data_IF_015262874003
#
_entry.id   IF_015262874003
#
_cell.length_a   1.000
_cell.length_b   1.000
_cell.length_c   1.000
_cell.angle_alpha   90.00
_cell.angle_beta   90.00
_cell.angle_gamma   90.00
#
_symmetry.space_group_name_H-M   'P 1'
#
loop_
_entity.id
_entity.type
_entity.pdbx_description
1 polymer ?
#
# COMPACT_ATOMS: atom_id res chain seq x y z
N UNK A 1 -76.53 -19.01 1.46
CA UNK A 1 -76.22 -18.09 0.16
C UNK A 1 -75.61 -17.10 1.10
N UNK A 2 -75.50 -15.94 1.60
CA UNK A 2 -74.45 -15.28 2.23
C UNK A 2 -73.06 -15.44 2.93
N UNK A 3 -73.29 -16.65 3.80
CA UNK A 3 -72.03 -16.89 4.05
C UNK A 3 -70.89 -17.15 3.35
N UNK A 4 -71.43 -18.00 2.07
CA UNK A 4 -70.33 -18.48 0.95
C UNK A 4 -69.62 -17.04 0.08
N UNK A 5 -70.64 -16.33 -0.22
CA UNK A 5 -70.28 -14.66 -0.50
C UNK A 5 -69.18 -14.00 0.87
N UNK A 6 -69.65 -13.95 1.67
CA UNK A 6 -68.76 -13.67 2.65
C UNK A 6 -67.52 -14.16 2.73
N UNK A 7 -66.95 -16.12 2.85
CA UNK A 7 -66.07 -16.20 2.63
C UNK A 7 -64.84 -15.98 1.52
N UNK A 8 -66.04 -15.98 0.39
CA UNK A 8 -65.21 -15.37 -0.73
C UNK A 8 -64.80 -14.16 -0.72
N UNK A 9 -65.56 -13.23 -0.55
CA UNK A 9 -64.91 -11.25 -0.49
C UNK A 9 -63.90 -11.75 0.81
N UNK A 10 -63.53 -12.72 1.99
CA UNK A 10 -62.41 -12.88 2.72
C UNK A 10 -61.34 -13.10 2.10
N UNK A 11 -61.17 -14.30 1.15
CA UNK A 11 -60.11 -15.32 0.18
C UNK A 11 -59.85 -14.24 -0.72
N UNK A 12 -60.18 -13.31 -0.99
CA UNK A 12 -60.16 -12.71 -2.17
C UNK A 12 -58.95 -11.52 -1.78
N UNK A 13 -59.32 -10.86 -0.34
CA UNK A 13 -58.71 -10.21 0.44
C UNK A 13 -58.00 -10.56 0.92
N UNK A 14 -57.27 -12.12 1.53
CA UNK A 14 -56.46 -12.47 1.82
C UNK A 14 -55.53 -12.36 1.38
N UNK A 15 -56.06 -12.83 -0.07
CA UNK A 15 -54.90 -12.77 -1.35
C UNK A 15 -54.32 -12.21 -1.78
N UNK A 16 -55.31 -10.84 -1.80
CA UNK A 16 -54.77 -9.54 -2.15
C UNK A 16 -53.60 -9.32 -1.24
N UNK A 17 -53.84 -9.23 -0.21
CA UNK A 17 -52.91 -8.71 0.82
C UNK A 17 -51.58 -9.56 0.88
N UNK A 18 -51.55 -10.86 0.75
CA UNK A 18 -50.53 -11.93 0.61
C UNK A 18 -49.62 -11.16 -0.82
N UNK A 19 -50.26 -11.33 -1.88
CA UNK A 19 -49.42 -10.53 -2.68
C UNK A 19 -48.93 -9.33 -3.04
N UNK A 20 -49.88 -8.37 -2.34
CA UNK A 20 -49.03 -7.15 -2.24
C UNK A 20 -47.79 -7.10 -0.86
N UNK A 21 -47.75 -7.81 -0.30
CA UNK A 21 -46.98 -8.03 1.17
C UNK A 21 -45.72 -9.17 0.03
N UNK A 22 -45.85 -10.24 -0.55
CA UNK A 22 -44.95 -10.61 -1.35
C UNK A 22 -44.25 -9.25 -2.72
N UNK A 23 -44.91 -8.61 -3.13
CA UNK A 23 -44.41 -7.49 -3.96
C UNK A 23 -43.41 -6.50 -3.34
N UNK A 24 -44.01 -6.39 -1.92
CA UNK A 24 -43.12 -5.47 -1.61
C UNK A 24 -41.79 -6.14 -0.74
N UNK A 25 -41.65 -7.37 -0.37
CA UNK A 25 -40.45 -8.12 -0.04
C UNK A 25 -39.54 -8.60 -1.23
N UNK A 26 -40.25 -8.40 -2.90
CA UNK A 26 -39.24 -8.46 -3.45
C UNK A 26 -38.69 -7.19 -3.69
N UNK A 27 -39.59 -6.27 -3.84
CA UNK A 27 -38.96 -4.62 -4.06
C UNK A 27 -37.93 -4.41 -3.52
N UNK A 28 -37.91 -4.72 -1.66
CA UNK A 28 -37.05 -4.29 -0.84
C UNK A 28 -36.01 -5.34 -0.97
N UNK A 29 -36.03 -6.46 -1.46
CA UNK A 29 -34.88 -7.04 -1.85
C UNK A 29 -33.87 -6.67 -3.05
N UNK A 30 -34.68 -6.25 -4.19
CA UNK A 30 -34.46 -5.44 -5.15
C UNK A 30 -33.26 -4.44 -4.83
N UNK A 31 -34.16 -3.55 -3.73
CA UNK A 31 -33.55 -2.49 -3.85
C UNK A 31 -32.04 -2.77 -3.07
N UNK A 32 -31.96 -3.28 -1.97
CA UNK A 32 -30.91 -3.89 -1.51
C UNK A 32 -29.59 -4.58 -2.43
N UNK A 33 -30.21 -5.48 -3.17
CA UNK A 33 -28.80 -5.63 -4.09
C UNK A 33 -28.66 -4.78 -5.18
N UNK A 34 -29.57 -3.75 -5.53
CA UNK A 34 -29.15 -2.42 -6.03
C UNK A 34 -28.26 -1.90 -5.39
N UNK A 35 -28.32 -1.38 -3.90
CA UNK A 35 -27.17 -0.55 -3.10
C UNK A 35 -25.83 -1.44 -3.10
N UNK A 36 -26.34 -2.49 -3.10
CA UNK A 36 -24.36 -2.75 -2.64
C UNK A 36 -24.27 -3.13 -3.87
N UNK A 37 -24.85 -3.23 -5.34
CA UNK A 37 -24.21 -3.14 -6.26
C UNK A 37 -23.22 -1.27 -6.38
N UNK A 38 -24.30 -0.36 -6.18
CA UNK A 38 -23.83 0.71 -6.44
C UNK A 38 -22.83 1.49 -5.50
N UNK A 39 -22.46 0.77 -3.86
CA UNK A 39 -21.64 0.62 -3.05
C UNK A 39 -20.09 0.20 -3.52
N UNK A 40 -20.26 -0.94 -4.59
CA UNK A 40 -18.97 -1.55 -5.36
C UNK A 40 -19.00 -0.74 -6.59
N UNK A 41 -19.78 -0.52 -7.03
CA UNK A 41 -19.35 0.25 -8.66
C UNK A 41 -19.65 1.79 -8.26
N UNK A 42 -18.27 2.89 -8.91
CA UNK A 42 -18.24 4.08 -8.78
C UNK A 42 -19.15 4.74 -9.96
N UNK A 43 -20.45 4.23 -9.79
CA UNK A 43 -21.58 4.75 -11.39
C UNK A 43 -22.16 5.70 -10.57
N UNK A 44 -22.16 7.09 -11.32
CA UNK A 44 -23.21 7.76 -11.11
C UNK A 44 -24.76 7.37 -11.14
N UNK A 45 -25.12 6.49 -11.17
CA UNK A 45 -26.77 5.91 -11.56
C UNK A 45 -27.02 6.19 -10.03
N UNK A 46 -28.49 6.76 -10.25
CA UNK A 46 -29.47 6.34 -9.30
C UNK A 46 -30.41 5.22 -8.77
N UNK A 47 -30.20 5.20 -7.58
CA UNK A 47 -30.96 4.07 -7.24
C UNK A 47 -32.62 4.43 -7.39
N UNK A 48 -33.15 3.49 -8.94
CA UNK A 48 -34.65 4.05 -8.62
C UNK A 48 -35.26 2.57 -8.51
N UNK A 49 -36.69 3.07 -7.72
CA UNK A 49 -37.58 2.10 -7.69
C UNK A 49 -38.87 2.41 -7.94
N UNK A 50 -39.47 1.13 -8.89
CA UNK A 50 -40.44 1.05 -9.67
C UNK A 50 -41.66 1.10 -8.68
N UNK A 51 -42.09 1.50 -8.09
CA UNK A 51 -43.33 0.82 -6.73
C UNK A 51 -44.41 2.74 -7.04
N UNK A 52 -44.95 2.03 -6.12
CA UNK A 52 -46.24 3.22 -5.75
C UNK A 52 -46.18 3.21 -4.64
N UNK A 53 -45.51 2.57 -3.78
CA UNK A 53 -45.44 2.65 -2.33
C UNK A 53 -44.72 4.11 -1.95
N UNK A 54 -45.47 5.14 -1.16
CA UNK A 54 -44.56 6.44 -0.34
C UNK A 54 -43.48 5.84 0.65
N UNK A 55 -43.40 5.04 1.25
CA UNK A 55 -42.58 4.74 2.20
C UNK A 55 -41.11 4.04 1.05
N UNK A 56 -40.95 3.22 0.03
CA UNK A 56 -40.01 2.81 -0.54
C UNK A 56 -39.53 3.64 -1.43
N UNK A 57 -39.69 4.78 -1.32
CA UNK A 57 -39.28 5.77 -2.66
C UNK A 57 -39.02 6.55 -1.52
N UNK A 58 -39.55 6.89 -0.51
CA UNK A 58 -38.70 7.73 0.75
C UNK A 58 -37.42 7.29 1.10
N UNK A 59 -37.57 6.41 1.23
CA UNK A 59 -36.33 5.20 1.48
C UNK A 59 -34.97 5.46 0.33
N UNK A 60 -35.70 5.10 -0.78
CA UNK A 60 -34.58 5.57 -2.11
C UNK A 60 -33.82 7.05 -2.17
N UNK A 61 -34.62 7.65 -1.73
CA UNK A 61 -34.29 9.22 -1.89
C UNK A 61 -33.36 9.38 -0.87
N UNK A 62 -33.21 9.10 0.81
CA UNK A 62 -32.93 9.24 1.78
C UNK A 62 -31.09 8.64 0.91
N UNK A 63 -31.47 7.26 1.02
CA UNK A 63 -30.40 6.60 0.42
C UNK A 63 -29.71 7.41 -1.05
N UNK A 64 -29.95 7.65 -1.84
CA UNK A 64 -29.23 8.44 -2.92
C UNK A 64 -28.86 9.47 -2.34
N UNK A 65 -29.23 9.84 -1.05
CA UNK A 65 -28.92 11.35 -0.98
C UNK A 65 -27.19 11.11 -0.12
N UNK A 66 -27.23 10.08 0.87
CA UNK A 66 -26.62 9.75 1.92
C UNK A 66 -25.07 9.03 0.87
N UNK A 67 -25.48 8.34 -0.50
CA UNK A 67 -24.74 7.92 -1.60
C UNK A 67 -24.01 9.45 -2.10
N UNK A 68 -24.74 10.02 -2.15
CA UNK A 68 -24.12 11.29 -2.95
C UNK A 68 -23.33 12.16 -1.77
N UNK A 69 -23.47 12.13 -0.66
CA UNK A 69 -22.69 12.61 0.47
C UNK A 69 -21.02 11.87 0.66
N UNK A 70 -21.52 10.55 0.52
CA UNK A 70 -20.10 9.65 0.55
C UNK A 70 -19.57 9.49 -0.96
N UNK A 71 -19.41 9.88 -1.96
CA UNK A 71 -19.13 9.92 -2.66
C UNK A 71 -18.39 11.15 -3.08
N UNK A 72 -19.02 12.14 -2.63
CA UNK A 72 -18.55 13.62 -2.65
C UNK A 72 -17.18 13.47 -1.72
N UNK A 73 -17.06 12.84 -0.64
CA UNK A 73 -16.40 12.57 0.55
C UNK A 73 -15.26 12.21 -0.22
N UNK A 74 -15.31 10.84 -0.69
CA UNK A 74 -14.52 10.21 -1.53
C UNK A 74 -13.64 10.99 -2.72
N UNK A 75 -14.21 11.98 -3.53
CA UNK A 75 -13.19 12.31 -4.13
C UNK A 75 -12.93 13.68 -3.75
N UNK A 76 -13.18 14.23 -2.89
CA UNK A 76 -12.16 15.22 -2.14
C UNK A 76 -11.50 14.56 -1.40
N UNK A 77 -11.04 13.85 -0.96
CA UNK A 77 -10.29 12.88 -0.47
C UNK A 77 -9.22 12.38 -1.80
N UNK A 78 -9.83 11.76 -2.34
CA UNK A 78 -9.00 11.39 -3.70
C UNK A 78 -8.32 12.94 -4.33
N UNK A 79 -8.75 14.23 -4.76
CA UNK A 79 -8.23 15.15 -5.16
C UNK A 79 -7.10 15.57 -4.38
N UNK A 80 -7.52 15.78 -3.22
CA UNK A 80 -6.71 15.88 -1.72
C UNK A 80 -5.00 14.95 -1.89
N UNK A 81 -5.59 13.98 -2.26
CA UNK A 81 -4.22 13.10 -2.19
C UNK A 81 -3.42 13.29 -3.67
N UNK A 82 -3.92 13.25 -4.87
CA UNK A 82 -3.68 13.74 -6.25
C UNK A 82 -2.62 15.32 -6.39
N UNK A 83 -3.50 16.60 -5.22
CA UNK A 83 -2.82 18.21 -4.93
C UNK A 83 -1.52 17.95 -4.18
N UNK A 84 -2.10 16.52 -3.26
CA UNK A 84 -0.33 16.42 -2.27
C UNK A 84 0.70 15.42 -3.03
N UNK A 85 0.55 14.41 -3.92
CA UNK A 85 1.16 14.35 -5.19
C UNK A 85 2.09 14.80 -5.79
N UNK A 86 0.85 15.69 -6.53
CA UNK A 86 1.66 16.57 -7.64
C UNK A 86 2.54 17.80 -6.85
N UNK A 87 2.10 18.20 -5.70
CA UNK A 87 3.17 18.95 -5.16
C UNK A 87 4.39 18.55 -4.05
N UNK A 88 4.01 17.32 -4.03
CA UNK A 88 5.51 16.29 -3.71
C UNK A 88 6.38 16.43 -5.01
N UNK A 89 6.09 15.81 -5.98
CA UNK A 89 6.38 15.66 -7.46
C UNK A 89 7.53 16.83 -7.77
N UNK A 90 6.95 18.30 -7.41
CA UNK A 90 7.03 19.89 -7.97
C UNK A 90 8.25 20.28 -6.68
N UNK A 91 7.64 19.95 -5.53
CA UNK A 91 9.19 20.35 -4.67
C UNK A 91 10.29 19.36 -4.73
N UNK A 92 10.33 17.79 -5.07
CA UNK A 92 11.13 17.35 -5.74
C UNK A 92 12.38 17.48 -6.27
N UNK A 93 11.47 17.93 -7.88
CA UNK A 93 12.14 18.68 -8.74
C UNK A 93 12.91 20.37 -8.82
N UNK A 94 11.94 20.94 -7.93
CA UNK A 94 12.62 22.12 -7.57
C UNK A 94 14.34 21.94 -6.71
N UNK A 95 14.12 21.45 -5.68
CA UNK A 95 14.92 20.72 -4.79
C UNK A 95 16.22 20.22 -5.24
N UNK A 96 16.08 19.30 -6.65
CA UNK A 96 17.24 18.65 -7.26
C UNK A 96 18.43 19.36 -8.06
N UNK A 97 17.50 21.21 -8.74
CA UNK A 97 18.39 21.78 -9.30
C UNK A 97 19.44 22.21 -8.24
N UNK A 98 19.26 22.81 -7.07
CA UNK A 98 19.76 23.55 -6.39
C UNK A 98 21.35 22.74 -5.47
N UNK A 99 20.69 21.81 -5.41
CA UNK A 99 21.62 20.63 -4.79
C UNK A 99 22.77 20.07 -5.76
N UNK A 100 21.69 19.82 -6.75
CA UNK A 100 23.27 19.54 -8.02
C UNK A 100 24.16 20.35 -8.44
N UNK A 101 23.75 21.55 -7.78
CA UNK A 101 24.63 23.48 -8.10
C UNK A 101 25.39 23.03 -6.46
N UNK A 102 24.95 22.49 -5.52
CA UNK A 102 25.82 22.44 -4.25
C UNK A 102 26.84 21.39 -4.09
N UNK A 103 26.43 20.26 -5.02
CA UNK A 103 27.33 19.16 -5.05
C UNK A 103 28.50 19.57 -6.13
N UNK A 104 28.12 20.23 -7.15
CA UNK A 104 29.24 20.94 -8.10
C UNK A 104 30.13 21.68 -7.62
N UNK A 105 29.21 22.57 -6.94
CA UNK A 105 30.55 23.92 -6.27
C UNK A 105 31.41 22.86 -4.84
N UNK A 106 31.24 21.89 -3.68
CA UNK A 106 32.00 21.36 -3.34
C UNK A 106 32.81 19.83 -3.78
N UNK A 107 32.80 19.66 -5.00
CA UNK A 107 33.38 19.25 -5.86
C UNK A 107 34.72 20.54 -6.79
N UNK A 108 34.94 21.30 -7.00
CA UNK A 108 35.39 22.14 -7.09
C UNK A 108 36.26 22.63 -5.59
N UNK A 109 35.82 22.93 -4.40
CA UNK A 109 36.20 23.29 -3.61
C UNK A 109 37.20 22.07 -2.60
N UNK A 110 37.05 21.24 -2.76
CA UNK A 110 37.53 19.53 -3.04
C UNK A 110 38.73 19.73 -3.32
N UNK A 111 39.33 20.30 -4.72
CA UNK A 111 39.90 20.17 -5.34
C UNK A 111 41.22 21.33 -5.05
N UNK A 112 40.54 22.07 -4.43
CA UNK A 112 41.69 23.31 -3.63
C UNK A 112 42.72 22.58 -2.32
N UNK A 113 43.50 23.41 -2.92
CA UNK A 113 44.30 23.40 -1.08
C UNK A 113 43.50 23.73 -0.11
N UNK A 114 43.02 22.97 0.74
CA UNK A 114 42.55 23.71 2.01
C UNK A 114 43.33 23.38 3.23
N UNK A 115 43.63 23.72 4.25
CA UNK A 115 43.61 23.25 5.65
C UNK A 115 43.25 22.59 5.88
N UNK A 116 43.17 21.24 6.82
CA UNK A 116 42.93 20.63 7.59
C UNK A 116 41.34 20.48 8.36
N UNK A 117 41.64 21.52 8.65
CA UNK A 117 40.65 22.38 9.31
C UNK A 117 39.03 22.58 8.42
N UNK A 118 39.47 23.08 7.33
CA UNK A 118 38.41 23.25 5.91
C UNK A 118 37.85 21.92 5.30
N UNK A 119 38.80 20.97 5.45
CA UNK A 119 38.77 19.76 4.83
C UNK A 119 37.82 19.15 5.16
N UNK A 120 37.82 19.06 6.66
CA UNK A 120 37.07 18.74 7.82
C UNK A 120 35.79 18.97 7.30
N UNK A 121 34.88 20.60 7.40
CA UNK A 121 34.50 20.86 7.22
C UNK A 121 33.81 20.28 5.47
N UNK A 122 34.50 20.58 4.69
CA UNK A 122 33.80 20.20 3.41
C UNK A 122 33.58 18.97 3.18
N UNK A 123 34.08 17.79 3.95
CA UNK A 123 33.26 16.38 4.40
C UNK A 123 32.26 16.55 4.70
N UNK A 124 32.29 17.22 5.89
CA UNK A 124 30.45 16.96 6.52
C UNK A 124 29.19 18.14 5.59
N UNK A 125 29.98 18.82 4.88
CA UNK A 125 29.13 19.47 3.78
C UNK A 125 28.34 18.17 2.82
N UNK A 126 29.47 17.63 2.19
CA UNK A 126 29.40 16.64 1.33
C UNK A 126 28.30 15.72 1.61
N UNK A 127 28.72 15.15 3.00
CA UNK A 127 27.72 14.21 3.46
C UNK A 127 26.44 14.52 4.06
N UNK A 128 25.79 15.65 4.43
CA UNK A 128 25.34 16.63 4.49
C UNK A 128 24.36 16.67 3.02
N UNK A 129 25.12 17.10 1.99
CA UNK A 129 24.21 17.56 0.37
C UNK A 129 23.71 16.18 0.09
N UNK A 130 24.44 15.33 0.35
CA UNK A 130 24.36 13.44 -0.27
C UNK A 130 23.18 12.91 0.39
N UNK A 131 22.96 13.24 1.74
CA UNK A 131 21.71 12.96 2.66
C UNK A 131 20.61 13.62 2.01
N UNK A 132 21.24 15.11 2.03
CA UNK A 132 19.91 15.57 1.34
C UNK A 132 19.03 15.55 -0.19
N UNK A 133 20.12 15.30 -0.75
CA UNK A 133 20.34 14.52 -2.59
C UNK A 133 19.32 13.44 -2.27
N UNK A 134 20.21 11.93 -1.74
CA UNK A 134 19.16 10.99 -1.16
C UNK A 134 17.60 11.33 -0.94
N UNK A 135 17.10 11.98 0.05
CA UNK A 135 16.01 12.50 0.90
C UNK A 135 15.01 12.67 -0.64
N UNK A 136 15.80 13.96 -1.15
CA UNK A 136 14.76 14.18 -2.76
C UNK A 136 14.77 13.41 -3.69
N UNK A 137 15.54 12.31 -3.65
CA UNK A 137 15.28 11.16 -4.78
C UNK A 137 14.08 10.39 -4.32
N UNK A 138 14.60 10.16 -3.18
CA UNK A 138 13.45 9.17 -2.30
C UNK A 138 12.26 9.71 -2.73
N UNK A 139 12.11 11.09 -1.72
CA UNK A 139 10.37 11.51 -1.72
C UNK A 139 9.97 12.02 -3.49
N UNK A 140 10.68 11.95 -4.49
CA UNK A 140 10.17 12.13 -5.92
C UNK A 140 9.92 10.50 -6.18
N UNK A 141 10.34 9.52 -6.27
CA UNK A 141 10.24 8.53 -6.51
C UNK A 141 8.60 7.53 -5.67
N UNK A 142 8.73 8.68 -4.63
CA UNK A 142 7.44 8.14 -3.55
C UNK A 142 6.41 8.52 -4.15
N UNK A 143 6.25 10.30 -4.67
CA UNK A 143 5.58 10.75 -5.46
C UNK A 143 4.97 10.34 -6.99
N UNK A 144 6.01 9.95 -7.61
CA UNK A 144 6.04 9.12 -9.22
C UNK A 144 4.78 7.79 -8.75
N UNK A 145 5.39 7.28 -7.94
CA UNK A 145 4.43 5.68 -7.62
C UNK A 145 3.27 5.81 -6.87
N UNK A 146 3.02 7.01 -6.09
CA UNK A 146 1.82 7.49 -6.03
C UNK A 146 1.07 7.98 -6.61
N UNK A 147 1.47 8.93 -7.85
CA UNK A 147 0.45 9.94 -8.67
C UNK A 147 0.26 9.39 -10.06
N UNK A 148 1.24 8.15 -10.53
CA UNK A 148 1.09 7.03 -11.10
C UNK A 148 1.12 5.56 -11.00
N UNK A 149 0.38 5.19 -10.25
CA UNK A 149 0.12 3.67 -10.26
C UNK A 149 0.40 3.03 -11.51
N UNK A 150 1.82 2.86 -11.52
CA UNK A 150 1.69 2.03 -12.79
C UNK A 150 0.80 0.94 -13.45
N UNK A 151 -0.08 0.77 -14.11
CA UNK A 151 -0.54 -0.38 -14.65
C UNK A 151 0.68 -1.22 -14.53
N UNK A 152 0.41 -2.09 -13.31
CA UNK A 152 0.86 -3.34 -13.10
C UNK A 152 0.68 -4.48 -13.81
N UNK A 153 1.56 -4.92 -14.40
CA UNK A 153 0.93 -5.88 -15.48
C UNK A 153 1.65 -7.33 -14.45
N UNK A 154 0.81 -7.32 -13.92
CA UNK A 154 0.47 -9.08 -12.82
C UNK A 154 0.75 -10.26 -13.62
N UNK A 155 1.94 -10.99 -13.46
CA UNK A 155 2.19 -12.44 -14.49
C UNK A 155 2.16 -13.34 -13.48
N UNK A 156 2.16 -14.49 -13.65
CA UNK A 156 2.99 -16.13 -12.74
C UNK A 156 4.33 -15.62 -12.93
N UNK A 157 4.94 -15.22 -11.53
CA UNK A 157 6.19 -14.56 -11.06
C UNK A 157 6.77 -16.31 -10.29
N UNK A 158 7.94 -16.61 -11.10
CA UNK A 158 8.72 -17.58 -9.80
C UNK A 158 9.29 -16.68 -8.44
N UNK A 159 8.67 -16.91 -7.25
CA UNK A 159 9.20 -16.37 -6.15
C UNK A 159 10.40 -16.39 -5.47
N UNK A 160 10.91 -17.69 -5.62
CA UNK A 160 12.38 -17.80 -5.61
C UNK A 160 13.00 -17.27 -5.91
N UNK A 161 13.10 -17.70 -7.58
CA UNK A 161 13.90 -16.44 -8.64
C UNK A 161 13.91 -15.14 -8.55
N UNK A 162 12.89 -14.37 -8.25
CA UNK A 162 12.91 -13.24 -8.14
C UNK A 162 13.71 -13.02 -6.77
N UNK A 163 13.24 -13.89 -5.45
CA UNK A 163 14.00 -13.62 -4.40
C UNK A 163 15.69 -13.82 -4.24
N UNK A 164 15.97 -14.63 -5.06
CA UNK A 164 17.61 -15.21 -5.40
C UNK A 164 18.40 -13.81 -5.84
N UNK A 165 17.37 -13.53 -7.00
CA UNK A 165 18.01 -12.56 -7.91
C UNK A 165 18.33 -10.83 -6.81
N UNK A 166 17.21 -10.46 -6.12
CA UNK A 166 17.01 -9.52 -5.37
C UNK A 166 18.25 -9.75 -4.44
N UNK A 167 18.35 -10.84 -3.25
CA UNK A 167 19.25 -10.73 -2.66
C UNK A 167 20.77 -10.69 -3.17
N UNK A 168 21.29 -10.83 -4.35
CA UNK A 168 22.37 -10.97 -5.26
C UNK A 168 22.71 -9.86 -5.64
N UNK A 169 21.96 -8.62 -6.04
CA UNK A 169 21.53 -7.36 -5.97
C UNK A 169 21.93 -6.94 -4.57
N UNK A 170 21.74 -7.29 -3.69
CA UNK A 170 22.20 -7.02 -1.81
C UNK A 170 23.44 -7.64 -1.61
N UNK A 171 24.42 -7.71 -2.18
CA UNK A 171 25.48 -9.25 -1.97
C UNK A 171 26.58 -7.95 -1.22
N UNK A 172 26.46 -7.14 -2.12
CA UNK A 172 27.68 -6.12 -2.03
C UNK A 172 27.36 -5.13 -0.47
N UNK A 173 26.16 -4.62 -0.42
CA UNK A 173 25.78 -4.24 0.90
C UNK A 173 25.38 -4.74 2.07
N UNK A 174 25.01 -5.95 1.82
CA UNK A 174 25.09 -6.98 3.06
C UNK A 174 26.73 -7.48 3.70
N UNK A 175 27.47 -8.00 2.85
CA UNK A 175 28.66 -8.56 2.91
C UNK A 175 29.72 -6.96 3.54
N UNK A 176 29.39 -5.92 3.30
CA UNK A 176 30.20 -4.44 3.91
C UNK A 176 29.45 -4.08 5.36
N UNK A 177 28.27 -4.75 5.72
CA UNK A 177 27.62 -5.21 7.04
C UNK A 177 28.11 -5.99 7.76
N UNK A 178 29.15 -7.03 6.83
CA UNK A 178 29.14 -8.44 8.00
C UNK A 178 27.97 -9.46 7.87
N UNK A 179 26.74 -9.19 7.12
CA UNK A 179 25.47 -9.84 7.09
C UNK A 179 25.59 -11.15 6.33
N UNK A 180 25.56 -12.25 7.04
CA UNK A 180 25.43 -13.47 5.76
C UNK A 180 24.36 -14.13 5.57
N UNK A 181 23.12 -14.29 4.79
CA UNK A 181 21.66 -14.22 4.83
C UNK A 181 21.88 -15.65 4.91
N UNK A 182 20.86 -16.45 6.00
CA UNK A 182 20.50 -17.78 5.71
C UNK A 182 18.97 -17.82 5.01
N UNK A 183 18.97 -18.47 4.17
CA UNK A 183 17.89 -19.23 3.35
C UNK A 183 16.71 -20.18 3.56
N UNK A 184 16.08 -20.21 3.71
CA UNK A 184 15.29 -21.18 3.50
C UNK A 184 14.40 -21.35 2.76
N UNK A 185 14.60 -22.11 1.35
CA UNK A 185 13.79 -22.08 0.49
C UNK A 185 13.36 -23.28 0.18
N UNK A 186 12.13 -23.64 -0.39
CA UNK A 186 11.20 -25.14 -0.38
C UNK A 186 12.42 -25.49 -2.22
N UNK A 187 12.36 -27.05 -2.46
CA UNK A 187 12.78 -27.49 -3.38
C UNK A 187 12.14 -26.69 -4.92
N UNK A 188 10.87 -27.15 -4.77
CA UNK A 188 9.70 -26.99 -5.79
C UNK A 188 9.34 -25.17 -5.78
N UNK A 189 9.70 -24.95 -7.26
CA UNK A 189 8.71 -23.56 -7.53
C UNK A 189 8.16 -22.64 -7.23
N UNK A 190 7.75 -21.52 -6.49
CA UNK A 190 6.86 -20.99 -5.61
C UNK A 190 6.29 -20.04 -6.88
N UNK A 191 5.34 -20.17 -7.17
CA UNK A 191 4.57 -19.26 -8.39
C UNK A 191 3.40 -18.27 -7.64
N UNK A 192 3.86 -16.79 -7.40
CA UNK A 192 2.23 -15.83 -6.93
C UNK A 192 2.44 -14.86 -8.47
N UNK A 193 1.15 -14.75 -8.63
CA UNK A 193 0.71 -13.90 -9.51
C UNK A 193 0.95 -12.12 -9.22
N UNK A 194 2.11 -11.60 -10.01
CA UNK A 194 2.54 -10.27 -9.22
C UNK A 194 3.28 -9.42 -10.62
N UNK A 195 3.43 -8.67 -10.68
CA UNK A 195 4.57 -7.52 -11.58
C UNK A 195 5.86 -7.75 -10.71
N UNK A 196 6.88 -8.18 -11.87
CA UNK A 196 8.41 -8.56 -11.60
C UNK A 196 9.07 -7.37 -11.16
N UNK A 197 8.59 -6.31 -11.70
CA UNK A 197 9.30 -5.12 -11.45
C UNK A 197 8.78 -4.60 -10.04
N UNK A 198 7.69 -4.28 -9.75
CA UNK A 198 7.10 -4.25 -8.47
C UNK A 198 7.75 -4.91 -7.28
N UNK A 199 7.43 -6.20 -7.89
CA UNK A 199 8.06 -7.16 -6.55
C UNK A 199 9.42 -7.62 -6.54
N UNK A 200 10.43 -7.46 -7.17
CA UNK A 200 11.67 -6.78 -7.09
C UNK A 200 12.41 -5.04 -5.94
N UNK A 201 11.38 -4.37 -6.24
CA UNK A 201 11.35 -3.59 -5.57
C UNK A 201 10.57 -3.32 -4.05
N UNK A 202 9.43 -4.07 -4.05
CA UNK A 202 8.99 -5.09 -2.20
C UNK A 202 10.16 -5.27 -1.87
N UNK A 203 11.30 -6.45 -2.26
CA UNK A 203 12.27 -6.99 -2.03
C UNK A 203 13.27 -6.22 -1.70
N UNK A 204 14.04 -5.33 -2.32
CA UNK A 204 14.74 -4.22 -2.48
C UNK A 204 14.67 -3.23 -0.92
N UNK A 205 13.04 -3.12 -0.81
CA UNK A 205 12.92 -1.92 0.15
C UNK A 205 13.03 -2.67 1.89
N UNK A 206 12.71 -3.95 1.46
CA UNK A 206 12.99 -4.74 2.35
C UNK A 206 14.26 -5.22 2.94
N UNK A 207 15.19 -5.61 2.04
CA UNK A 207 16.49 -5.57 2.20
C UNK A 207 17.12 -4.65 2.35
N UNK A 208 16.90 -3.54 2.28
CA UNK A 208 17.59 -2.08 2.17
C UNK A 208 17.15 -1.44 3.79
N UNK A 209 15.95 -2.10 4.15
CA UNK A 209 15.76 -2.02 5.71
C UNK A 209 16.90 -3.24 6.64
N UNK A 210 17.02 -4.27 6.53
CA UNK A 210 17.98 -4.83 6.88
C UNK A 210 19.07 -4.77 6.89
N UNK A 211 19.85 -4.20 6.07
CA UNK A 211 20.75 -3.62 5.86
C UNK A 211 21.35 -2.64 6.71
N UNK A 212 20.38 -1.62 6.61
CA UNK A 212 20.40 -0.50 7.59
C UNK A 212 20.57 -0.47 8.82
N UNK A 213 19.28 -1.14 9.58
CA UNK A 213 18.63 -1.64 10.85
C UNK A 213 19.01 -2.93 11.52
N UNK A 214 19.41 -3.87 10.71
CA UNK A 214 19.61 -5.50 11.24
C UNK A 214 21.25 -5.29 12.04
N UNK A 215 21.16 -6.34 13.68
CA UNK A 215 22.10 -6.54 14.63
C UNK A 215 23.19 -7.30 14.19
N UNK A 216 22.78 -7.47 13.04
CA UNK A 216 23.80 -8.36 11.66
C UNK A 216 23.67 -9.57 10.92
N UNK A 217 22.50 -9.91 11.30
CA UNK A 217 21.88 -11.40 10.88
C UNK A 217 20.91 -11.00 9.79
N UNK A 218 20.76 -11.89 9.08
CA UNK A 218 19.30 -12.02 7.94
C UNK A 218 18.96 -13.57 7.78
N UNK A 219 17.21 -13.49 8.23
CA UNK A 219 17.19 -15.21 7.47
C UNK A 219 15.73 -14.38 6.80
N UNK A 220 16.06 -15.44 5.56
CA UNK A 220 15.09 -15.00 4.99
C UNK A 220 14.35 -16.55 4.39
N UNK A 221 12.74 -16.62 4.56
CA UNK A 221 11.79 -17.91 4.97
C UNK A 221 10.62 -17.58 3.43
N UNK A 222 10.89 -18.73 2.70
CA UNK A 222 9.76 -18.54 1.60
C UNK A 222 9.30 -19.65 1.87
N UNK A 223 7.93 -19.63 1.74
CA UNK A 223 7.28 -21.10 2.18
C UNK A 223 6.25 -21.49 0.98
N UNK A 224 5.73 -23.02 0.75
CA UNK A 224 5.35 -23.39 -0.16
C UNK A 224 3.91 -22.62 -0.62
N UNK A 225 3.32 -21.57 0.47
CA UNK A 225 1.70 -20.65 0.16
C UNK A 225 2.41 -19.48 -0.23
N UNK A 226 3.68 -19.37 -0.75
CA UNK A 226 4.03 -18.02 -1.33
C UNK A 226 4.02 -17.23 -0.73
N UNK A 227 4.80 -17.23 0.88
CA UNK A 227 4.71 -15.86 1.83
C UNK A 227 6.42 -15.84 1.84
N UNK A 228 6.99 -14.80 1.39
CA UNK A 228 8.57 -14.82 1.99
C UNK A 228 8.10 -13.77 3.56
N UNK A 229 8.88 -14.59 4.23
CA UNK A 229 9.34 -13.68 5.85
C UNK A 229 11.04 -13.32 5.47
N UNK A 230 11.06 -12.02 6.16
CA UNK A 230 12.35 -11.33 6.16
C UNK A 230 12.50 -11.47 7.94
N UNK A 231 13.74 -11.90 8.35
CA UNK A 231 13.71 -11.50 9.78
C UNK A 231 15.18 -11.31 10.41
N UNK A 232 15.32 -10.61 11.26
CA UNK A 232 16.45 -9.91 11.48
C UNK A 232 16.42 -9.66 13.20
N UNK A 233 17.88 -9.83 13.89
CA UNK A 233 17.11 -8.81 15.21
C UNK A 233 17.76 -7.19 14.95
N UNK A 234 16.63 -6.69 15.65
CA UNK A 234 16.58 -5.03 15.79
C UNK A 234 16.57 -4.48 17.54
N UNK A 235 17.78 -4.24 18.01
CA UNK A 235 17.29 -4.63 19.41
C UNK A 235 16.91 -3.15 19.90
N UNK A 236 16.86 -1.99 18.96
CA UNK A 236 17.01 -0.89 19.06
C UNK A 236 15.01 -0.53 18.39
N UNK A 237 14.13 -1.50 18.40
CA UNK A 237 12.98 -1.60 18.59
C UNK A 237 12.18 -2.29 18.94
N UNK A 238 10.70 -1.55 19.61
CA UNK A 238 9.84 -1.74 19.92
C UNK A 238 8.18 -2.63 19.78
N UNK A 239 7.24 -2.53 20.07
CA UNK A 239 5.81 -3.61 19.15
C UNK A 239 5.43 -1.97 18.93
N UNK A 240 4.99 -1.06 19.63
CA UNK A 240 4.51 0.43 19.40
C UNK A 240 5.15 0.76 17.77
N UNK A 241 6.40 0.97 18.03
CA UNK A 241 7.54 1.05 16.77
C UNK A 241 7.02 -0.05 15.68
N UNK A 242 6.59 -1.04 15.77
CA UNK A 242 7.11 -1.97 14.54
C UNK A 242 5.39 -2.07 13.99
N UNK A 243 4.65 -1.28 14.90
CA UNK A 243 3.00 -1.56 14.06
C UNK A 243 3.57 0.10 12.94
N UNK A 244 4.30 0.83 13.37
CA UNK A 244 4.01 2.24 12.87
C UNK A 244 5.46 2.22 11.67
N UNK A 245 6.20 1.19 11.24
CA UNK A 245 7.17 0.69 10.11
C UNK A 245 6.59 0.89 8.93
N UNK A 246 5.49 0.72 8.91
CA UNK A 246 4.50 1.01 7.74
C UNK A 246 4.31 2.80 7.37
N UNK A 247 4.26 3.52 8.14
CA UNK A 247 3.88 4.67 8.20
C UNK A 247 4.99 5.92 7.36
N UNK A 248 4.12 6.47 6.51
CA UNK A 248 5.24 7.57 5.50
C UNK A 248 5.59 8.05 6.66
N UNK A 249 6.62 8.02 5.82
CA UNK A 249 8.64 8.99 6.54
C UNK A 249 8.31 8.65 8.16
N UNK A 250 7.96 7.30 8.67
CA UNK A 250 8.81 7.14 9.82
C UNK A 250 9.73 6.47 9.87
N UNK A 251 10.87 6.87 10.95
CA UNK A 251 12.11 6.26 11.48
C UNK A 251 12.02 6.33 12.80
N UNK A 252 12.82 5.25 13.06
CA UNK A 252 13.02 4.92 14.52
C UNK A 252 14.20 5.77 15.06
N UNK A 253 15.03 5.90 14.27
CA UNK A 253 16.68 7.25 14.25
C UNK A 253 16.57 8.14 13.63
N UNK A 254 16.30 9.07 13.91
CA UNK A 254 16.49 10.08 13.43
C UNK A 254 17.91 10.58 13.26
N UNK A 255 18.57 10.09 13.39
CA UNK A 255 20.11 10.01 12.89
C UNK A 255 21.10 9.63 11.79
N UNK A 256 20.31 8.41 11.28
CA UNK A 256 21.03 7.71 10.28
C UNK A 256 19.80 8.34 8.56
N UNK A 257 20.33 8.41 7.79
CA UNK A 257 19.98 8.99 6.55
C UNK A 257 18.87 8.22 5.42
N UNK A 258 17.81 7.85 6.46
CA UNK A 258 16.59 7.19 6.16
C UNK A 258 16.05 7.72 6.30
N UNK A 259 14.57 7.91 4.76
CA UNK A 259 13.73 8.94 4.35
C UNK A 259 12.14 8.35 5.16
N UNK A 260 11.83 7.06 5.73
CA UNK A 260 10.94 6.49 6.41
C UNK A 260 10.20 5.99 4.78
N UNK A 261 10.19 6.05 3.55
CA UNK A 261 9.33 5.97 3.02
C UNK A 261 9.53 4.55 2.32
N UNK A 262 10.41 3.38 2.28
CA UNK A 262 10.85 2.23 1.97
C UNK A 262 9.94 1.18 2.22
N UNK A 263 9.95 0.78 3.99
CA UNK A 263 8.63 -0.41 3.41
C UNK A 263 7.07 0.51 3.11
N UNK A 264 6.84 2.20 3.12
CA UNK A 264 5.82 2.31 3.08
C UNK A 264 5.26 2.23 1.58
N UNK A 265 6.35 2.13 0.71
CA UNK A 265 6.53 1.84 -0.58
C UNK A 265 6.43 0.27 -0.90
N UNK A 266 6.93 -0.76 0.35
CA UNK A 266 6.72 -2.19 -0.37
C UNK A 266 5.49 -2.23 -0.01
N UNK A 267 4.89 -1.82 0.88
CA UNK A 267 3.31 -1.77 1.63
C UNK A 267 2.48 -1.43 0.19
N UNK A 268 2.83 -0.47 -0.37
CA UNK A 268 1.65 0.00 -0.93
C UNK A 268 1.75 -1.19 -2.34
N UNK A 269 3.20 -1.35 -2.83
CA UNK A 269 3.29 -2.33 -4.18
C UNK A 269 2.78 -3.19 -3.74
N UNK A 270 3.02 -4.11 -2.81
CA UNK A 270 2.22 -5.27 -2.23
C UNK A 270 0.45 -5.35 -2.03
N UNK A 271 -0.14 -4.18 -1.82
CA UNK A 271 -1.42 -4.32 -1.92
C UNK A 271 -1.31 -4.00 -2.95
N UNK A 272 -1.59 -3.08 -4.14
CA UNK A 272 -1.68 -2.96 -5.28
C UNK A 272 -1.93 -4.39 -6.54
N UNK A 273 -0.96 -5.30 -5.99
CA UNK A 273 -0.68 -6.92 -6.43
C UNK A 273 -1.33 -7.69 -5.74
N UNK A 274 -2.18 -6.76 -5.10
CA UNK A 274 -3.20 -8.17 -3.45
C UNK A 274 -3.01 -8.69 -3.08
N UNK A 275 -1.70 -8.49 -2.69
CA UNK A 275 -1.14 -9.20 -1.26
C UNK A 275 -0.84 -8.66 0.27
N UNK A 276 -0.21 -9.23 0.71
CA UNK A 276 -0.77 -8.44 1.99
C UNK A 276 0.71 -8.38 2.44
N UNK A 277 0.80 -7.00 3.38
CA UNK A 277 2.89 -7.49 4.00
C UNK A 277 2.14 -6.79 5.67
N UNK A 278 3.00 -7.58 6.23
CA UNK A 278 2.96 -7.63 7.97
C UNK A 278 4.22 -7.78 8.49
N UNK A 279 4.18 -6.54 10.10
CA UNK A 279 5.90 -6.79 10.54
C UNK A 279 5.42 -6.84 11.89
N UNK A 280 5.63 -8.30 12.45
CA UNK A 280 6.22 -8.65 14.01
C UNK A 280 6.95 -8.11 14.66
N UNK A 281 7.33 -8.07 15.94
CA UNK A 281 8.23 -8.42 16.64
C UNK A 281 8.21 -8.86 17.91
N UNK A 282 9.09 -10.18 17.64
CA UNK A 282 8.80 -11.10 18.45
C UNK A 282 10.81 -11.34 19.26
N UNK A 283 10.76 -11.47 20.16
CA UNK A 283 12.10 -12.15 21.12
C UNK A 283 13.24 -11.12 20.65
N UNK A 284 13.40 -10.23 20.63
CA UNK A 284 13.97 -8.89 19.77
C UNK A 284 14.46 -9.04 18.23
N UNK A 285 13.77 -9.86 17.70
CA UNK A 285 13.43 -9.75 16.17
C UNK A 285 12.25 -9.62 15.57
N UNK A 286 12.54 -8.65 14.49
CA UNK A 286 11.46 -8.10 12.93
C UNK A 286 11.61 -9.03 12.33
N UNK A 287 10.28 -9.17 11.75
CA UNK A 287 9.75 -10.01 11.15
C UNK A 287 8.40 -9.31 10.03
N UNK A 288 9.46 -9.29 9.09
CA UNK A 288 8.56 -8.68 7.28
C UNK A 288 7.80 -9.58 6.94
N UNK A 289 6.79 -9.83 6.99
CA UNK A 289 6.36 -10.64 6.00
C UNK A 289 5.51 -10.50 4.92
N UNK A 290 5.72 -10.89 3.49
CA UNK A 290 4.66 -10.67 2.68
C UNK A 290 3.76 -12.12 1.81
N UNK A 291 2.82 -11.51 1.17
CA UNK A 291 2.31 -12.45 1.05
C UNK A 291 1.66 -12.27 -0.17
N UNK A 292 1.22 -13.24 -1.01
CA UNK A 292 0.57 -12.88 -2.42
C UNK A 292 -0.30 -13.81 -2.66
N UNK A 293 -1.73 -13.36 -3.35
CA UNK A 293 -2.88 -14.66 -3.55
C UNK A 293 -2.01 -15.43 -4.58
N UNK A 294 -2.17 -16.79 -4.52
CA UNK A 294 -1.78 -17.90 -5.19
C UNK A 294 -2.91 -17.99 -6.20
N UNK A 295 -2.51 -17.96 -7.24
CA UNK A 295 -3.53 -18.81 -8.25
C UNK A 295 -3.65 -20.31 -8.31
N UNK A 296 -5.12 -20.18 -7.77
CA UNK A 296 -6.09 -21.81 -7.75
C UNK A 296 -6.33 -22.68 -9.26
#
# INVERSE_FOLDING_TARGET
>A
MVAWMLCGVLLAAVVGLALRLWLLHRQMDALGASFQAHLALDTNTLLTVSTGDRHLRGLAVVLNQELRGLRAERRRLQQGDQELKAAITNISHDLRTPLTSLCGYLDLLEQQDASPTVRRYLTILRERTDALRTLTEELFRYSVITATLPQLTCEPVNLKDSLTTSLAAFYGPLTQRGITPELHLPDAPVYAHADPTALRRVFGNILNNAVKYSDGDLQVTLTADGAVTFSNHASGLDQVQTERLFDRFYTVETARSSTGLGLSIAKLLTEEMGGIITAGYEAGQLHIRVAFPQEM
#
